data_IF_886360475405
#
_entry.id   IF_886360475405
#
_cell.length_a   1.000
_cell.length_b   1.000
_cell.length_c   1.000
_cell.angle_alpha   90.00
_cell.angle_beta   90.00
_cell.angle_gamma   90.00
#
_symmetry.space_group_name_H-M   'P 1'
#
loop_
_entity.id
_entity.type
_entity.pdbx_description
1 polymer ?
#
# COMPACT_ATOMS: atom_id res chain seq x y z
N UNK A 1 11.53 9.29 -20.62
CA UNK A 1 10.35 8.47 -20.89
C UNK A 1 9.81 8.42 -19.38
N UNK A 2 8.27 9.14 -20.01
CA UNK A 2 7.70 9.62 -18.62
C UNK A 2 7.14 8.22 -18.00
N UNK A 3 7.59 7.98 -16.57
CA UNK A 3 6.95 7.38 -15.44
C UNK A 3 6.71 8.73 -14.78
N UNK A 4 4.73 8.61 -15.10
CA UNK A 4 3.84 9.67 -14.29
C UNK A 4 3.59 8.39 -13.17
N UNK A 5 4.69 8.71 -12.24
CA UNK A 5 4.66 8.01 -10.74
C UNK A 5 2.72 8.99 -10.00
N UNK A 6 1.97 8.20 -10.07
CA UNK A 6 0.61 8.54 -9.13
C UNK A 6 0.49 7.88 -8.01
N UNK A 7 0.55 8.86 -6.82
CA UNK A 7 0.53 8.47 -5.84
C UNK A 7 -1.04 7.91 -5.78
N UNK A 8 -1.83 8.51 -6.51
CA UNK A 8 -3.23 8.53 -6.74
C UNK A 8 -3.42 7.09 -6.92
N UNK A 9 -2.90 6.48 -8.19
CA UNK A 9 -3.29 4.99 -8.18
C UNK A 9 -2.72 3.87 -6.73
N UNK A 10 -1.99 4.37 -6.03
CA UNK A 10 -1.90 3.43 -4.76
C UNK A 10 -3.00 4.14 -3.74
N UNK A 11 -3.12 5.49 -3.72
CA UNK A 11 -4.51 5.61 -3.04
C UNK A 11 -5.51 5.28 -3.29
N UNK A 12 -6.06 4.94 -4.02
CA UNK A 12 -7.27 4.24 -4.86
C UNK A 12 -6.82 2.89 -4.71
N UNK A 13 -5.90 2.66 -4.84
CA UNK A 13 -5.67 0.64 -4.40
C UNK A 13 -6.01 0.46 -2.53
N UNK A 14 -5.61 1.43 -1.95
CA UNK A 14 -5.63 1.36 -0.64
C UNK A 14 -7.21 1.25 -0.25
N UNK A 15 -7.91 2.73 -0.70
CA UNK A 15 -9.51 3.04 -0.64
C UNK A 15 -10.46 1.74 -1.18
N UNK A 16 -9.72 0.80 -2.24
CA UNK A 16 -10.77 -0.16 -2.59
C UNK A 16 -10.72 -1.09 -2.49
N UNK A 17 -9.55 -1.65 -1.71
CA UNK A 17 -9.52 -3.21 -0.35
C UNK A 17 -9.92 -2.87 0.70
N UNK A 18 -9.90 -0.96 1.65
CA UNK A 18 -10.70 -0.72 2.18
C UNK A 18 -12.22 -0.54 2.03
N UNK A 19 -13.21 -0.66 0.57
CA UNK A 19 -14.06 -0.30 0.57
C UNK A 19 -15.18 -1.55 0.66
N UNK A 20 -14.18 -2.55 0.44
CA UNK A 20 -14.96 -4.10 0.46
C UNK A 20 -15.08 -4.73 1.90
N UNK A 21 -14.55 -4.37 2.89
CA UNK A 21 -14.56 -4.71 3.88
C UNK A 21 -15.11 -3.44 5.06
N UNK A 22 -16.18 -3.45 5.66
CA UNK A 22 -16.52 -2.42 6.50
C UNK A 22 -15.69 -2.18 7.79
N UNK A 23 -14.71 -2.08 7.82
CA UNK A 23 -13.62 -1.37 8.85
C UNK A 23 -13.75 0.18 8.41
N UNK A 24 -13.47 0.66 9.86
CA UNK A 24 -13.08 2.19 10.04
C UNK A 24 -12.01 2.54 8.99
N UNK A 25 -12.81 3.70 8.31
CA UNK A 25 -11.45 4.25 7.02
C UNK A 25 -10.48 4.82 8.20
N UNK A 26 -9.75 3.55 8.48
CA UNK A 26 -8.39 3.87 9.49
C UNK A 26 -7.71 4.56 8.31
N UNK A 27 -6.87 5.86 8.79
CA UNK A 27 -6.28 6.81 7.81
C UNK A 27 -4.98 6.04 7.94
N UNK A 28 -4.13 5.39 6.84
CA UNK A 28 -3.64 4.77 6.49
C UNK A 28 -1.78 6.14 6.60
N UNK A 29 -1.34 6.25 7.84
CA UNK A 29 -0.08 7.19 8.15
C UNK A 29 1.24 6.43 7.14
N UNK A 30 1.77 7.52 6.92
CA UNK A 30 3.50 7.74 6.72
C UNK A 30 3.46 6.92 5.66
N UNK A 31 2.77 6.92 4.20
CA UNK A 31 3.51 5.78 3.69
C UNK A 31 4.65 6.22 2.77
N UNK A 32 5.57 5.04 2.59
CA UNK A 32 6.58 4.73 1.93
C UNK A 32 6.38 3.77 0.43
N UNK A 33 6.35 4.46 -0.63
CA UNK A 33 7.10 3.52 -1.73
C UNK A 33 8.19 3.55 -2.13
N UNK A 34 8.96 2.58 -2.31
CA UNK A 34 9.98 2.12 -3.17
C UNK A 34 10.33 1.01 -4.57
N UNK A 35 10.54 1.29 -5.51
CA UNK A 35 10.38 0.73 -6.68
C UNK A 35 12.08 0.17 -7.25
N UNK A 36 12.33 -1.16 -8.07
CA UNK A 36 13.70 -1.51 -7.97
C UNK A 36 14.00 -0.65 -9.37
N UNK A 37 15.26 -0.68 -9.77
CA UNK A 37 15.62 -0.02 -11.08
C UNK A 37 14.52 0.20 -13.01
N UNK A 38 14.39 -1.45 -12.99
CA UNK A 38 13.08 -1.96 -14.02
C UNK A 38 11.96 -1.10 -13.91
N UNK A 39 11.40 -1.07 -12.53
CA UNK A 39 9.75 -0.90 -12.08
C UNK A 39 8.95 -1.69 -12.16
N UNK A 40 9.70 -2.73 -11.99
CA UNK A 40 9.07 -4.33 -12.05
C UNK A 40 8.67 -4.61 -10.69
N UNK A 41 9.11 -4.77 -9.80
CA UNK A 41 9.42 -4.60 -8.35
C UNK A 41 8.91 -3.30 -7.83
N UNK A 42 7.39 -3.01 -6.78
CA UNK A 42 7.50 -2.13 -6.12
C UNK A 42 7.07 -2.89 -4.51
N UNK A 43 7.28 -2.17 -3.55
CA UNK A 43 7.00 -1.81 -2.13
C UNK A 43 6.79 -0.88 -1.66
N UNK A 44 5.48 -1.43 -0.83
CA UNK A 44 4.97 0.06 -0.21
C UNK A 44 4.70 -0.62 1.47
N UNK A 45 5.20 0.58 2.07
CA UNK A 45 4.95 0.25 3.95
C UNK A 45 3.89 1.40 4.21
N UNK A 46 3.06 1.08 5.32
CA UNK A 46 2.83 1.97 6.02
C UNK A 46 2.33 1.49 7.23
N UNK A 47 1.55 2.91 8.31
CA UNK A 47 1.01 2.65 8.91
C UNK A 47 -0.04 2.56 8.90
N UNK A 48 -0.87 2.12 9.51
CA UNK A 48 -2.22 1.86 10.29
C UNK A 48 -2.84 1.45 11.11
N UNK A 49 -3.57 2.59 11.83
CA UNK A 49 -4.63 2.04 12.92
C UNK A 49 -5.32 0.54 12.62
N UNK A 50 -5.17 -0.26 13.34
CA UNK A 50 -6.27 -1.46 13.81
C UNK A 50 -7.67 -1.70 14.32
N UNK A 51 -7.73 -0.41 14.98
CA UNK A 51 -9.00 -0.11 16.18
C UNK A 51 -8.16 -0.05 17.28
N UNK A 52 -7.50 -0.80 17.47
CA UNK A 52 -6.36 -0.88 19.13
C UNK A 52 -5.06 -0.21 19.01
N UNK A 53 -3.91 -0.40 18.17
CA UNK A 53 -3.06 -0.04 18.01
C UNK A 53 -2.56 0.39 16.46
N UNK A 54 -1.14 1.18 16.50
CA UNK A 54 -0.81 1.67 15.25
C UNK A 54 0.19 -0.02 14.72
N UNK A 55 -0.83 -0.46 13.64
CA UNK A 55 0.41 -1.52 12.84
C UNK A 55 1.23 -0.94 11.83
N UNK A 56 2.38 -1.63 11.90
CA UNK A 56 3.00 -1.42 10.41
C UNK A 56 2.50 -2.20 8.94
N UNK A 57 2.02 -1.96 8.17
CA UNK A 57 1.91 -3.10 7.18
C UNK A 57 2.67 -2.57 5.60
N UNK A 58 2.79 -3.58 5.02
CA UNK A 58 3.32 -3.94 3.72
C UNK A 58 2.53 -4.72 2.53
N UNK A 59 3.09 -4.51 1.60
CA UNK A 59 2.47 -4.88 0.34
C UNK A 59 3.16 -4.61 -0.96
N UNK A 60 3.74 -5.57 -1.20
CA UNK A 60 3.97 -5.82 -2.60
C UNK A 60 4.44 -6.33 -4.19
N UNK A 61 4.30 -5.10 -5.18
CA UNK A 61 3.90 -5.66 -6.62
C UNK A 61 5.36 -6.25 -7.41
N UNK A 62 4.68 -7.14 -8.28
CA UNK A 62 6.23 -8.04 -8.71
C UNK A 62 5.50 -7.52 -10.25
N UNK A 63 4.73 -6.77 -11.06
CA UNK A 63 4.53 -6.67 -12.00
C UNK A 63 3.67 -5.33 -12.58
N UNK A 64 4.87 -3.98 -12.04
CA UNK A 64 4.74 -2.84 -12.44
C UNK A 64 3.42 -2.49 -11.98
N UNK A 65 3.83 -2.49 -10.54
CA UNK A 65 1.87 -1.97 -9.80
C UNK A 65 0.62 -2.50 -10.30
N UNK A 66 1.14 -3.34 -11.18
CA UNK A 66 -0.44 -3.61 -11.79
C UNK A 66 -1.18 -4.74 -10.70
N UNK A 67 -0.48 -5.40 -9.96
CA UNK A 67 -1.22 -6.20 -8.87
C UNK A 67 -0.12 -6.10 -7.70
N UNK A 68 -0.76 -5.80 -6.45
CA UNK A 68 -0.52 -5.94 -5.20
C UNK A 68 -0.62 -7.03 -4.43
N UNK A 69 0.52 -7.71 -3.59
CA UNK A 69 0.47 -8.81 -2.60
C UNK A 69 -0.95 -8.77 -1.71
N UNK A 70 -1.59 -9.32 -0.93
CA UNK A 70 -2.02 -9.28 0.38
C UNK A 70 -1.47 -8.55 0.86
N UNK A 71 -2.30 -7.84 2.01
CA UNK A 71 -1.59 -7.01 2.78
C UNK A 71 -0.73 -8.26 4.38
N UNK A 72 0.55 -7.48 4.71
CA UNK A 72 1.42 -8.24 5.70
C UNK A 72 1.51 -7.34 6.40
N UNK A 73 1.17 -7.53 8.18
CA UNK A 73 1.56 -6.89 9.11
C UNK A 73 3.19 -7.06 9.80
N UNK A 74 3.96 -6.38 9.88
CA UNK A 74 4.93 -6.43 9.96
C UNK A 74 5.66 -6.28 11.92
N UNK A 75 4.63 -5.31 12.17
CA UNK A 75 4.87 -5.19 13.77
C UNK A 75 4.25 -6.03 14.94
N UNK A 76 5.11 -6.12 15.68
CA UNK A 76 4.81 -6.81 16.76
C UNK A 76 3.70 -6.38 17.81
#
# INVERSE_FOLDING_TARGET
>A
MISKFSKLFFLIFIATLFLSKAESLENAKNPQISTNASGEYAYAIWSKNDGTNDIVQTANSSNYENNWSTLITISN
#
